data_IF_419946939426
#
_entry.id   IF_419946939426
#
_cell.length_a   1.000
_cell.length_b   1.000
_cell.length_c   1.000
_cell.angle_alpha   90.00
_cell.angle_beta   90.00
_cell.angle_gamma   90.00
#
_symmetry.space_group_name_H-M   'P 1'
#
loop_
_entity.id
_entity.type
_entity.pdbx_description
1 polymer ?
#
# COMPACT_ATOMS: atom_id res chain seq x y z
N UNK A 1 -11.66 -24.84 3.65
CA UNK A 1 -11.71 -23.57 3.08
C UNK A 1 -10.40 -23.55 2.23
N UNK A 2 -10.46 -23.08 1.26
CA UNK A 2 -9.40 -22.59 -0.31
C UNK A 2 -9.96 -21.35 -0.93
N UNK A 3 -8.52 -20.42 -0.81
CA UNK A 3 -8.62 -19.20 -0.73
C UNK A 3 -7.78 -18.96 -2.03
N UNK A 4 -8.28 -18.29 -3.15
CA UNK A 4 -7.55 -18.10 -4.39
C UNK A 4 -6.21 -17.26 -4.12
N UNK A 5 -5.27 -17.48 -5.41
CA UNK A 5 -4.12 -16.99 -5.21
C UNK A 5 -4.18 -15.53 -6.27
N UNK A 6 -2.90 -15.37 -6.31
CA UNK A 6 -2.56 -13.99 -7.60
C UNK A 6 -2.72 -14.34 -8.89
N UNK A 7 -3.31 -13.90 -9.42
CA UNK A 7 -3.65 -14.21 -11.11
C UNK A 7 -5.08 -13.96 -11.64
N UNK A 8 -5.90 -14.03 -10.12
CA UNK A 8 -7.45 -14.03 -10.25
C UNK A 8 -8.30 -12.75 -10.57
N UNK A 9 -7.27 -11.45 -9.86
CA UNK A 9 -7.63 -10.31 -9.43
C UNK A 9 -8.25 -9.57 -10.95
N UNK A 10 -9.22 -8.45 -10.55
CA UNK A 10 -10.11 -7.98 -11.19
C UNK A 10 -10.58 -6.54 -10.93
N UNK A 11 -10.83 -5.62 -11.69
CA UNK A 11 -11.03 -4.71 -11.79
C UNK A 11 -12.68 -4.40 -11.01
N UNK A 12 -12.51 -3.63 -10.02
CA UNK A 12 -14.22 -3.52 -9.26
C UNK A 12 -14.38 -4.97 -7.99
N UNK A 13 -13.60 -5.87 -7.97
CA UNK A 13 -13.52 -7.05 -7.54
C UNK A 13 -13.66 -6.57 -6.10
N UNK A 14 -14.74 -7.46 -5.59
CA UNK A 14 -15.65 -7.40 -4.07
C UNK A 14 -15.77 -5.88 -3.78
N UNK A 15 -16.16 -4.69 -4.99
CA UNK A 15 -16.76 -3.89 -4.67
C UNK A 15 -18.43 -3.57 -4.74
N UNK A 16 -19.16 -4.79 -5.20
CA UNK A 16 -20.68 -5.29 -5.10
C UNK A 16 -20.63 -5.28 -3.88
N UNK A 17 -19.97 -6.57 -3.45
CA UNK A 17 -19.78 -6.90 -1.91
C UNK A 17 -19.84 -5.71 -0.71
N UNK A 18 -19.05 -5.09 -1.15
CA UNK A 18 -18.80 -3.55 -0.01
C UNK A 18 -20.01 -2.66 -0.54
N UNK A 19 -20.65 -2.72 -1.69
CA UNK A 19 -22.04 -1.44 -1.37
C UNK A 19 -22.93 -2.36 -0.39
N UNK A 20 -23.60 -3.68 -0.65
CA UNK A 20 -24.69 -4.55 -0.05
C UNK A 20 -24.29 -5.44 1.18
N UNK A 21 -22.89 -4.98 1.57
CA UNK A 21 -22.57 -5.80 2.91
C UNK A 21 -22.27 -5.06 3.77
N UNK A 22 -22.79 -4.30 5.07
CA UNK A 22 -21.86 -3.10 6.34
C UNK A 22 -21.14 -4.15 6.45
N UNK A 23 -20.97 -5.50 7.07
CA UNK A 23 -19.57 -6.00 7.54
C UNK A 23 -18.51 -5.95 6.44
N UNK A 24 -18.66 -6.12 5.44
CA UNK A 24 -17.69 -6.26 4.17
C UNK A 24 -17.06 -5.08 3.85
N UNK A 25 -18.05 -3.84 4.13
CA UNK A 25 -17.65 -2.56 4.08
C UNK A 25 -16.71 -1.99 4.81
N UNK A 26 -16.90 -2.00 6.61
CA UNK A 26 -16.27 -2.59 7.49
C UNK A 26 -14.76 -2.46 7.26
N UNK A 27 -14.49 -3.84 6.92
CA UNK A 27 -13.40 -4.40 6.59
C UNK A 27 -12.78 -3.58 5.70
N UNK A 28 -13.37 -3.47 4.59
CA UNK A 28 -12.51 -2.12 3.30
C UNK A 28 -12.23 -1.01 3.65
N UNK A 29 -12.79 -0.25 4.96
CA UNK A 29 -12.87 1.14 5.14
C UNK A 29 -11.65 0.94 6.35
N UNK A 30 -11.81 0.18 6.98
CA UNK A 30 -10.27 0.37 7.97
C UNK A 30 -9.03 -0.09 7.06
N UNK A 31 -9.16 -1.27 6.24
CA UNK A 31 -7.68 -1.37 5.52
C UNK A 31 -7.63 0.38 4.58
N UNK A 32 -8.50 1.17 3.68
CA UNK A 32 -8.61 2.40 3.52
C UNK A 32 -8.26 3.52 4.35
N UNK A 33 -8.36 3.03 5.85
CA UNK A 33 -8.32 4.38 6.63
C UNK A 33 -6.49 3.97 7.61
N UNK A 34 -5.93 2.82 7.17
CA UNK A 34 -4.89 2.70 7.63
C UNK A 34 -3.72 2.62 6.45
N UNK A 35 -4.29 2.41 4.90
CA UNK A 35 -3.39 3.04 4.17
C UNK A 35 -3.04 4.24 3.72
N UNK A 36 -4.73 4.89 3.64
CA UNK A 36 -4.46 6.43 3.47
C UNK A 36 -3.45 7.02 4.48
N UNK A 37 -3.83 6.43 5.92
CA UNK A 37 -3.07 7.23 7.18
C UNK A 37 -1.35 7.19 7.01
N UNK A 38 -1.52 5.63 6.64
CA UNK A 38 0.84 5.26 6.65
C UNK A 38 1.09 5.62 5.80
N UNK A 39 0.19 5.38 4.55
CA UNK A 39 1.14 5.08 3.17
C UNK A 39 0.12 6.43 2.24
N UNK A 40 -0.45 7.22 2.30
CA UNK A 40 -1.36 8.09 1.71
C UNK A 40 -1.93 7.91 0.30
N UNK A 41 -2.50 6.33 -0.02
CA UNK A 41 -3.60 6.22 -0.91
C UNK A 41 -4.31 5.47 -0.43
N UNK A 42 -5.33 5.10 -0.91
CA UNK A 42 -6.43 3.62 -0.61
C UNK A 42 -6.61 3.03 -1.68
N UNK A 43 -6.64 1.44 -0.96
CA UNK A 43 -6.79 0.35 -1.57
C UNK A 43 -8.68 0.31 -2.44
N UNK A 44 -9.26 0.65 -1.89
CA UNK A 44 -10.43 0.51 -3.11
C UNK A 44 -10.16 1.36 -4.21
N UNK A 45 -9.89 2.58 -4.37
CA UNK A 45 -9.49 3.39 -6.01
C UNK A 45 -8.76 2.99 -6.63
N UNK A 46 -7.59 1.61 -5.98
CA UNK A 46 -7.05 1.14 -6.88
C UNK A 46 -7.74 -0.28 -7.62
N UNK A 47 -8.84 -1.13 -6.99
CA UNK A 47 -9.82 -1.44 -7.25
C UNK A 47 -10.24 -1.07 -8.03
N UNK A 48 -11.27 -0.32 -7.83
CA UNK A 48 -12.81 0.62 -8.69
C UNK A 48 -11.76 0.92 -9.99
N UNK A 49 -10.55 1.50 -9.97
CA UNK A 49 -10.16 2.55 -11.16
C UNK A 49 -9.49 2.04 -11.77
N UNK A 50 -8.70 0.84 -11.11
CA UNK A 50 -7.25 0.32 -12.00
C UNK A 50 -6.74 1.08 -12.59
N UNK A 51 -5.64 2.40 -12.19
CA UNK A 51 -4.74 3.21 -12.82
C UNK A 51 -4.04 2.76 -12.96
N UNK A 52 -3.32 3.13 -14.42
CA UNK A 52 -1.82 2.71 -14.90
C UNK A 52 -0.47 3.06 -14.12
N UNK A 53 -0.86 4.46 -13.02
CA UNK A 53 0.00 4.59 -12.13
C UNK A 53 -0.66 5.04 -11.38
N UNK A 54 -0.03 5.37 -9.68
CA UNK A 54 -0.33 6.23 -8.70
C UNK A 54 1.01 6.81 -7.60
N UNK A 55 0.52 8.39 -8.05
CA UNK A 55 1.79 8.87 -6.76
C UNK A 55 1.57 9.39 -5.54
N UNK A 56 2.31 8.80 -4.71
CA UNK A 56 1.98 9.51 -3.44
C UNK A 56 2.54 10.62 -3.12
N UNK A 57 1.97 11.75 -2.51
CA UNK A 57 2.22 13.04 -2.49
C UNK A 57 2.42 13.05 -0.74
N UNK A 58 4.13 13.44 0.05
CA UNK A 58 4.20 13.46 0.97
C UNK A 58 4.14 15.47 1.66
N UNK A 59 3.42 15.94 0.86
CA UNK A 59 3.16 17.14 1.17
C UNK A 59 2.86 17.49 2.95
N UNK A 60 2.34 18.75 3.12
CA UNK A 60 1.42 19.14 4.37
C UNK A 60 1.95 18.22 5.55
N UNK A 61 0.62 18.76 6.72
CA UNK A 61 1.25 18.23 8.28
C UNK A 61 1.74 16.68 8.57
N UNK A 62 0.48 15.75 7.70
CA UNK A 62 0.95 14.25 7.72
C UNK A 62 1.83 13.91 6.76
N UNK A 63 2.26 14.57 5.55
CA UNK A 63 3.37 14.22 4.43
C UNK A 63 4.68 13.65 4.95
N UNK A 64 5.37 14.40 6.18
CA UNK A 64 6.46 14.00 6.65
C UNK A 64 6.26 12.39 7.45
N UNK A 65 5.59 11.87 7.87
CA UNK A 65 4.89 10.69 8.81
C UNK A 65 4.98 9.76 7.73
N UNK A 66 4.10 10.00 6.64
CA UNK A 66 4.02 9.30 5.38
C UNK A 66 5.29 9.24 4.67
N UNK A 67 6.18 9.81 4.81
CA UNK A 67 7.29 9.47 3.95
C UNK A 67 8.30 8.68 5.13
N UNK A 68 8.14 9.20 6.13
CA UNK A 68 9.67 8.24 7.46
C UNK A 68 8.58 7.32 7.21
N UNK A 69 7.11 6.46 7.09
CA UNK A 69 6.73 5.31 7.35
C UNK A 69 7.66 4.24 5.68
N UNK A 70 7.37 5.26 4.57
CA UNK A 70 8.18 4.73 3.43
C UNK A 70 9.43 4.67 3.46
N UNK A 71 10.41 4.96 4.07
CA UNK A 71 12.06 5.51 4.60
C UNK A 71 12.13 4.05 5.93
N UNK A 72 11.17 3.58 6.38
CA UNK A 72 11.17 2.32 7.34
C UNK A 72 11.17 1.24 6.57
N UNK A 73 10.45 0.93 6.06
CA UNK A 73 10.28 -0.13 4.93
C UNK A 73 11.43 -1.10 4.53
N UNK A 74 12.32 -1.97 5.36
CA UNK A 74 12.83 -2.72 4.55
C UNK A 74 12.52 -4.25 4.61
N UNK A 75 13.64 -4.70 3.42
CA UNK A 75 13.50 -6.44 3.12
C UNK A 75 14.65 -6.75 3.56
N UNK A 76 14.61 -8.30 3.36
CA UNK A 76 15.99 -8.96 3.75
C UNK A 76 16.28 -9.67 2.44
N UNK A 77 17.59 -9.34 1.52
CA UNK A 77 18.23 -9.82 0.61
C UNK A 77 19.02 -10.45 1.13
N UNK A 78 18.82 -12.21 0.18
CA UNK A 78 20.26 -12.65 0.67
C UNK A 78 21.23 -12.32 -0.39
N UNK A 79 22.34 -12.37 -0.12
CA UNK A 79 23.75 -12.39 -1.26
C UNK A 79 23.63 -13.40 -1.85
N UNK A 80 25.08 -13.42 -2.44
CA UNK A 80 25.71 -14.77 -3.23
C UNK A 80 26.41 -15.13 -2.59
N UNK A 81 26.62 -14.72 -1.15
CA UNK A 81 27.68 -15.61 -0.20
C UNK A 81 26.69 -16.03 0.76
N UNK A 82 25.63 -16.22 0.26
CA UNK A 82 24.31 -16.70 1.46
C UNK A 82 24.15 -15.98 2.81
N UNK A 83 24.61 -14.33 2.97
CA UNK A 83 24.25 -13.64 3.98
C UNK A 83 23.12 -12.99 3.80
N UNK A 84 21.99 -12.85 4.64
CA UNK A 84 21.32 -11.78 4.97
C UNK A 84 21.62 -10.93 4.91
N UNK A 85 21.07 -9.44 4.52
CA UNK A 85 21.51 -8.29 4.31
C UNK A 85 20.05 -7.45 4.18
N UNK A 86 19.94 -6.48 5.26
CA UNK A 86 18.84 -5.67 5.36
C UNK A 86 18.99 -4.51 4.70
N UNK A 87 17.91 -4.01 3.50
CA UNK A 87 17.94 -3.70 2.76
C UNK A 87 16.85 -2.31 3.15
N UNK A 88 16.75 -1.10 2.32
CA UNK A 88 15.25 -0.27 2.57
C UNK A 88 14.73 -0.74 1.11
N UNK A 89 13.58 -1.11 1.18
CA UNK A 89 12.52 -1.30 -0.16
C UNK A 89 12.28 0.39 -0.95
N UNK A 90 12.73 0.88 -0.68
CA UNK A 90 12.20 2.55 -1.45
C UNK A 90 13.81 3.01 -1.15
N UNK A 91 14.97 2.80 -1.81
CA UNK A 91 16.11 3.68 -1.45
C UNK A 91 16.28 5.27 -2.00
N UNK A 92 15.07 5.12 -3.05
CA UNK A 92 15.03 6.39 -3.53
C UNK A 92 14.10 7.88 -3.18
N UNK A 93 13.81 7.20 -1.54
CA UNK A 93 13.19 8.28 -0.66
C UNK A 93 13.69 8.32 0.53
N UNK A 94 14.04 9.50 0.68
CA UNK A 94 14.78 10.48 1.96
C UNK A 94 14.08 11.55 2.35
N UNK A 95 14.80 12.36 3.37
CA UNK A 95 14.15 13.40 4.04
C UNK A 95 13.57 14.53 2.86
N UNK A 96 14.40 14.47 2.01
CA UNK A 96 14.50 15.63 1.12
C UNK A 96 13.39 15.34 -0.30
N UNK A 97 12.59 14.00 -0.39
CA UNK A 97 11.77 13.67 -0.83
C UNK A 97 10.38 13.98 -0.27
N UNK A 98 10.06 15.48 -1.35
CA UNK A 98 8.42 16.26 -0.68
C UNK A 98 9.33 17.55 -0.01
N UNK A 99 10.87 17.88 -0.20
CA UNK A 99 10.68 19.64 -0.91
C UNK A 99 10.30 20.10 -2.11
#
# INVERSE_FOLDING_TARGET
MVFTGQGSQKKGMGMDLYNKSIPARQIWDAADNHFQHEYGFRITDIIRDNPQSLTVYFGGTDGRRICANYMALTANRIGPDGRATKIKLFPDIDEYTMR
#
